data_IF_480662360713
#
_entry.id   IF_480662360713
#
_cell.length_a   1.000
_cell.length_b   1.000
_cell.length_c   1.000
_cell.angle_alpha   90.00
_cell.angle_beta   90.00
_cell.angle_gamma   90.00
#
_symmetry.space_group_name_H-M   'P 1'
#
loop_
_entity.id
_entity.type
_entity.pdbx_description
1 polymer ?
#
# COMPACT_ATOMS: atom_id res chain seq x y z
N UNK A 1 -2.46 -33.74 48.27
CA UNK A 1 -2.56 -34.81 47.64
C UNK A 1 -2.19 -35.41 46.64
N UNK A 2 -0.84 -36.28 46.52
CA UNK A 2 0.02 -36.88 45.28
C UNK A 2 -1.14 -37.36 44.76
N UNK A 3 -1.32 -36.84 43.28
CA UNK A 3 -1.73 -37.95 42.33
C UNK A 3 -0.83 -38.35 41.32
N UNK A 4 -0.67 -39.28 40.62
CA UNK A 4 0.65 -39.89 39.79
C UNK A 4 0.67 -39.44 38.72
N UNK A 5 1.91 -39.35 38.43
CA UNK A 5 2.52 -38.36 37.11
C UNK A 5 1.87 -38.87 35.68
N UNK A 6 1.33 -38.13 35.73
CA UNK A 6 0.34 -37.94 34.11
C UNK A 6 -0.02 -36.24 33.89
N UNK A 7 0.59 -36.16 32.62
CA UNK A 7 0.66 -34.77 31.93
C UNK A 7 -1.03 -34.89 31.60
N UNK A 8 -1.55 -33.26 32.64
CA UNK A 8 -2.89 -33.20 32.70
C UNK A 8 -3.06 -32.33 31.38
N UNK A 9 -3.77 -32.65 30.26
CA UNK A 9 -4.16 -32.13 29.32
C UNK A 9 -5.32 -31.62 29.54
N UNK A 10 -5.65 -30.44 29.35
CA UNK A 10 -6.97 -29.34 28.98
C UNK A 10 -6.91 -28.73 27.81
N UNK A 11 -7.90 -29.59 27.17
CA UNK A 11 -8.29 -29.13 25.90
C UNK A 11 -9.34 -28.33 25.92
N UNK A 12 -9.03 -27.43 24.62
CA UNK A 12 -10.57 -26.58 24.62
C UNK A 12 -11.59 -26.91 24.29
N UNK A 13 -12.67 -26.56 24.86
CA UNK A 13 -14.12 -27.40 24.86
C UNK A 13 -14.67 -26.73 23.03
N UNK A 14 -15.34 -27.53 22.52
CA UNK A 14 -16.08 -27.41 20.94
C UNK A 14 -17.74 -26.88 21.76
N UNK A 15 -18.26 -25.93 21.59
CA UNK A 15 -19.50 -25.76 22.10
C UNK A 15 -20.66 -25.70 20.72
N UNK A 16 -20.43 -25.41 19.28
CA UNK A 16 -20.68 -25.58 18.14
C UNK A 16 -19.52 -26.08 16.88
N UNK A 17 -20.33 -26.36 16.36
CA UNK A 17 -19.63 -26.44 14.78
C UNK A 17 -20.68 -26.74 13.64
N UNK A 18 -20.52 -25.62 12.90
CA UNK A 18 -21.36 -24.99 11.55
C UNK A 18 -20.43 -25.52 9.66
N UNK A 19 -20.48 -26.50 9.55
CA UNK A 19 -19.68 -26.99 8.12
C UNK A 19 -20.54 -26.67 7.23
N UNK A 20 -21.83 -26.44 7.00
CA UNK A 20 -22.80 -26.00 5.56
C UNK A 20 -22.56 -24.63 4.90
N UNK A 21 -21.59 -23.86 5.46
CA UNK A 21 -21.49 -22.53 4.28
C UNK A 21 -19.73 -22.88 4.20
N UNK A 22 -19.46 -21.86 3.29
CA UNK A 22 -17.80 -22.19 2.22
C UNK A 22 -16.95 -22.20 3.48
N UNK A 23 -16.91 -21.32 4.28
CA UNK A 23 -16.02 -21.59 5.65
C UNK A 23 -16.71 -22.27 6.50
N UNK A 24 -15.99 -23.16 7.19
CA UNK A 24 -16.78 -24.03 8.35
C UNK A 24 -16.67 -22.95 9.40
N UNK A 25 -17.37 -23.21 10.28
CA UNK A 25 -17.54 -22.05 11.51
C UNK A 25 -17.44 -23.22 12.91
N UNK A 26 -16.32 -23.27 13.60
CA UNK A 26 -16.03 -23.86 14.92
C UNK A 26 -16.23 -22.42 16.03
N UNK A 27 -16.79 -22.94 16.78
CA UNK A 27 -17.29 -21.99 18.43
C UNK A 27 -16.28 -22.63 20.07
N UNK A 28 -15.40 -21.94 19.87
CA UNK A 28 -15.05 -22.84 20.92
C UNK A 28 -14.33 -22.38 22.16
N UNK A 29 -14.87 -23.00 23.03
CA UNK A 29 -14.42 -22.17 24.58
C UNK A 29 -12.71 -22.56 25.03
N UNK A 30 -12.63 -21.20 24.93
CA UNK A 30 -11.30 -20.77 25.68
C UNK A 30 -10.95 -21.74 27.19
N UNK A 31 -9.99 -22.16 27.43
CA UNK A 31 -9.37 -22.59 28.48
C UNK A 31 -9.10 -21.65 29.52
N UNK A 32 -9.21 -21.80 30.61
CA UNK A 32 -8.63 -20.60 31.88
C UNK A 32 -7.53 -20.12 31.89
N UNK A 33 -7.57 -18.39 31.73
CA UNK A 33 -6.49 -17.89 31.72
C UNK A 33 -5.87 -17.75 29.74
N UNK A 34 -6.75 -18.83 28.91
CA UNK A 34 -6.21 -18.42 27.35
C UNK A 34 -7.09 -16.78 26.88
N UNK A 35 -5.82 -16.72 26.16
CA UNK A 35 -6.35 -15.09 25.57
C UNK A 35 -6.40 -15.62 23.70
N UNK A 36 -7.30 -14.46 23.05
CA UNK A 36 -8.07 -15.03 21.92
C UNK A 36 -6.51 -14.97 21.40
N UNK A 37 -5.07 -13.85 21.82
CA UNK A 37 -4.06 -14.11 20.90
C UNK A 37 -3.04 -15.25 21.11
N UNK A 38 -3.60 -16.36 21.79
CA UNK A 38 -2.88 -17.83 21.90
C UNK A 38 -3.82 -18.79 20.49
N UNK A 39 -4.91 -18.11 20.36
CA UNK A 39 -5.26 -18.47 19.10
C UNK A 39 -4.63 -18.22 17.76
N UNK A 40 -4.24 -16.50 17.67
CA UNK A 40 -3.90 -15.61 16.29
C UNK A 40 -2.89 -15.82 16.28
N UNK A 41 -1.74 -16.55 17.47
CA UNK A 41 -0.11 -16.18 16.94
C UNK A 41 -0.41 -17.15 15.94
N UNK A 42 0.71 -16.48 15.36
CA UNK A 42 1.00 -17.27 13.78
C UNK A 42 1.57 -18.74 14.00
N UNK A 43 2.73 -19.25 14.97
CA UNK A 43 2.58 -20.86 14.64
C UNK A 43 1.42 -21.53 15.37
N UNK A 44 0.52 -21.48 16.18
CA UNK A 44 -0.81 -21.66 16.83
C UNK A 44 -2.11 -21.96 15.55
N UNK A 45 -1.92 -20.96 15.03
CA UNK A 45 -2.80 -20.47 14.09
C UNK A 45 -2.84 -21.68 13.02
N UNK A 46 -1.43 -21.45 12.49
CA UNK A 46 -1.08 -22.27 11.58
C UNK A 46 -1.01 -23.87 11.76
N UNK A 47 -0.60 -24.67 13.10
CA UNK A 47 -0.32 -25.46 13.91
C UNK A 47 -2.52 -25.86 14.26
N UNK A 48 -3.13 -25.40 14.41
CA UNK A 48 -4.68 -25.26 13.95
C UNK A 48 -5.09 -25.76 12.89
N UNK A 49 -5.08 -24.80 11.90
CA UNK A 49 -5.36 -25.09 10.63
C UNK A 49 -4.66 -26.44 10.17
N UNK A 50 -3.23 -26.96 9.83
CA UNK A 50 -2.85 -27.96 9.63
C UNK A 50 -3.71 -29.04 10.57
N UNK A 51 -3.71 -29.13 11.72
CA UNK A 51 -4.45 -30.61 12.44
C UNK A 51 -5.51 -30.76 12.15
N UNK A 52 -6.44 -29.54 11.58
CA UNK A 52 -8.00 -29.73 11.12
C UNK A 52 -7.90 -29.46 9.94
N UNK A 53 -6.63 -30.05 9.24
CA UNK A 53 -6.89 -30.02 7.32
C UNK A 53 -7.35 -29.02 6.63
N UNK A 54 -6.99 -27.60 7.50
CA UNK A 54 -7.54 -26.42 6.72
C UNK A 54 -6.17 -25.71 6.49
N UNK A 55 -6.26 -24.83 5.22
CA UNK A 55 -4.79 -23.92 4.75
C UNK A 55 -4.70 -23.21 6.02
N UNK A 56 -5.93 -21.73 6.37
CA UNK A 56 -5.58 -21.24 7.26
C UNK A 56 -6.93 -21.27 8.43
N UNK A 57 -6.81 -20.41 9.64
CA UNK A 57 -7.60 -20.47 10.50
C UNK A 57 -8.30 -19.00 10.36
N UNK A 58 -9.51 -18.38 10.43
CA UNK A 58 -9.93 -16.71 11.23
C UNK A 58 -10.49 -16.64 12.60
N UNK A 59 -9.91 -16.03 13.45
CA UNK A 59 -10.10 -16.57 14.89
C UNK A 59 -10.94 -14.82 15.26
N UNK A 60 -12.37 -14.97 15.74
CA UNK A 60 -13.44 -13.58 15.95
C UNK A 60 -13.44 -13.62 17.75
N UNK A 61 -13.28 -12.59 18.24
CA UNK A 61 -13.91 -12.76 19.66
C UNK A 61 -15.48 -13.13 19.66
N UNK A 62 -15.77 -13.80 20.65
CA UNK A 62 -17.45 -14.27 20.78
C UNK A 62 -17.47 -14.06 22.75
N UNK A 63 -17.93 -12.63 22.91
CA UNK A 63 -17.84 -12.58 24.21
C UNK A 63 -16.26 -12.87 25.33
N UNK A 64 -16.42 -12.78 26.30
CA UNK A 64 -14.96 -13.16 27.33
C UNK A 64 -14.55 -14.91 26.71
N UNK A 65 -15.49 -15.36 27.12
CA UNK A 65 -14.80 -17.22 27.23
C UNK A 65 -14.67 -18.06 26.17
N UNK A 66 -15.73 -17.28 25.23
CA UNK A 66 -15.33 -17.82 23.30
C UNK A 66 -15.00 -17.13 22.24
N UNK A 67 -14.36 -18.00 21.55
CA UNK A 67 -13.81 -17.52 20.35
C UNK A 67 -14.57 -18.29 19.14
N UNK A 68 -14.86 -17.75 18.17
CA UNK A 68 -15.04 -18.43 16.52
C UNK A 68 -14.08 -18.04 15.54
N UNK A 69 -13.65 -19.69 15.51
CA UNK A 69 -13.18 -20.31 14.39
C UNK A 69 -13.32 -20.47 12.72
N UNK A 70 -13.32 -19.78 11.93
CA UNK A 70 -13.57 -19.58 10.52
C UNK A 70 -12.56 -20.51 10.19
N UNK A 71 -12.60 -21.80 9.61
CA UNK A 71 -11.69 -22.67 8.94
C UNK A 71 -12.27 -22.44 7.46
N UNK A 72 -10.61 -22.08 6.66
CA UNK A 72 -10.45 -21.41 5.15
C UNK A 72 -10.36 -22.82 3.91
N UNK A 73 -11.49 -23.37 3.74
CA UNK A 73 -11.16 -24.20 2.68
C UNK A 73 -10.24 -24.45 1.61
N UNK A 74 -9.93 -23.06 1.58
CA UNK A 74 -8.67 -22.74 0.48
C UNK A 74 -8.31 -21.53 0.55
N UNK A 75 -6.89 -21.41 0.07
CA UNK A 75 -6.32 -20.34 0.29
C UNK A 75 -6.69 -19.03 -0.17
N UNK A 76 -7.27 -18.02 -0.03
CA UNK A 76 -7.70 -16.78 0.11
C UNK A 76 -7.22 -16.06 -0.80
N UNK A 77 -5.57 -16.34 -1.19
CA UNK A 77 -4.72 -15.36 -2.06
C UNK A 77 -4.69 -16.35 -3.28
N UNK A 78 -5.64 -17.79 -3.10
CA UNK A 78 -5.55 -18.12 -4.73
C UNK A 78 -6.71 -17.64 -5.73
N UNK A 79 -6.34 -17.11 -6.90
CA UNK A 79 -7.21 -16.63 -7.69
C UNK A 79 -7.54 -15.13 -8.22
N UNK A 80 -8.35 -14.67 -8.95
CA UNK A 80 -8.47 -13.55 -8.90
C UNK A 80 -9.13 -12.53 -8.11
N UNK A 81 -8.29 -11.23 -7.29
CA UNK A 81 -9.02 -10.32 -6.27
C UNK A 81 -9.61 -9.54 -7.45
N UNK A 82 -10.95 -9.10 -7.28
CA UNK A 82 -11.92 -8.08 -8.23
C UNK A 82 -11.34 -6.80 -7.71
N UNK A 83 -10.58 -5.38 -9.03
CA UNK A 83 -10.53 -4.39 -8.04
C UNK A 83 -12.35 -3.67 -8.56
N UNK A 84 -12.86 -3.66 -7.25
CA UNK A 84 -14.19 -3.51 -7.34
C UNK A 84 -13.91 -1.51 -7.88
N UNK A 85 -14.36 -1.34 -9.05
CA UNK A 85 -15.15 0.22 -9.18
C UNK A 85 -15.58 1.21 -8.49
N UNK A 86 -14.84 2.45 -7.79
CA UNK A 86 -15.60 3.08 -7.03
C UNK A 86 -17.27 3.81 -7.95
N UNK A 87 -17.78 3.64 -7.07
CA UNK A 87 -19.55 3.80 -7.13
C UNK A 87 -19.34 5.30 -7.82
N UNK A 88 -19.78 5.96 -8.86
CA UNK A 88 -20.07 7.22 -9.44
C UNK A 88 -20.54 8.08 -8.41
N UNK A 89 -20.17 9.24 -8.57
CA UNK A 89 -20.51 9.97 -7.89
C UNK A 89 -20.24 10.27 -6.30
N UNK A 90 -18.85 9.76 -6.16
CA UNK A 90 -18.47 9.54 -5.24
C UNK A 90 -17.24 10.49 -4.33
N UNK A 91 -16.94 10.62 -3.75
CA UNK A 91 -15.52 11.94 -3.32
C UNK A 91 -14.58 11.25 -3.00
N UNK A 92 -12.94 11.47 -3.19
CA UNK A 92 -12.19 10.80 -2.65
C UNK A 92 -12.11 10.98 -1.01
N UNK A 93 -12.51 12.02 -0.42
CA UNK A 93 -12.48 12.23 0.71
C UNK A 93 -13.16 11.49 1.88
N UNK A 94 -14.24 10.57 1.06
CA UNK A 94 -15.41 10.01 1.91
C UNK A 94 -15.13 8.11 1.25
N UNK A 95 -14.08 7.99 0.61
CA UNK A 95 -13.83 6.07 0.27
C UNK A 95 -13.01 6.03 0.52
N UNK A 96 -12.29 4.61 0.81
CA UNK A 96 -11.51 3.84 0.81
C UNK A 96 -11.07 3.55 -0.49
N UNK A 97 -10.52 3.14 -1.32
CA UNK A 97 -9.61 2.36 -2.28
C UNK A 97 -9.19 0.86 -1.85
N UNK A 98 -9.67 -0.17 -2.43
CA UNK A 98 -9.28 -1.66 -2.67
C UNK A 98 -8.23 -1.81 -2.96
N UNK A 99 -6.82 -1.99 -2.52
CA UNK A 99 -5.47 -2.18 -2.55
C UNK A 99 -5.45 -3.89 -2.76
N UNK A 100 -5.70 -4.28 -2.19
CA UNK A 100 -5.52 -6.13 -1.58
C UNK A 100 -6.85 -7.00 -1.05
N UNK A 101 -6.37 -8.18 -1.12
CA UNK A 101 -6.97 -8.96 -0.16
C UNK A 101 -5.55 -9.34 0.83
N UNK A 102 -6.21 -9.66 2.48
CA UNK A 102 -4.81 -10.33 3.05
C UNK A 102 -5.28 -11.89 2.88
N UNK A 103 -4.46 -12.39 3.65
CA UNK A 103 -4.13 -13.71 4.17
C UNK A 103 -5.70 -14.51 4.65
N UNK A 104 -6.54 -13.72 5.65
CA UNK A 104 -7.74 -14.20 5.61
C UNK A 104 -9.15 -13.66 4.62
N UNK A 105 -8.20 -13.29 3.82
CA UNK A 105 -9.30 -12.94 2.76
C UNK A 105 -10.37 -11.97 2.68
N UNK A 106 -9.65 -10.71 3.91
CA UNK A 106 -10.29 -9.46 3.94
C UNK A 106 -9.80 -8.62 3.34
N UNK A 107 -11.33 -7.26 2.30
CA UNK A 107 -10.57 -6.72 1.37
C UNK A 107 -9.48 -5.76 2.27
N UNK A 108 -8.07 -5.52 1.91
CA UNK A 108 -7.74 -4.25 2.62
C UNK A 108 -7.64 -3.08 1.52
N UNK A 109 -8.17 -1.95 2.11
CA UNK A 109 -8.67 -0.85 1.60
C UNK A 109 -7.37 0.32 2.46
N UNK A 110 -7.30 1.56 1.26
CA UNK A 110 -6.68 2.45 1.41
C UNK A 110 -7.18 3.71 1.73
N UNK A 111 -7.37 5.10 2.22
CA UNK A 111 -7.68 6.42 2.38
C UNK A 111 -6.63 6.97 1.34
N UNK A 112 -6.84 7.54 0.53
CA UNK A 112 -5.85 8.45 -0.04
C UNK A 112 -5.61 9.99 0.28
N UNK A 113 -7.00 10.08 1.06
CA UNK A 113 -7.05 11.65 1.73
C UNK A 113 -6.39 11.78 3.09
N UNK A 114 -5.82 10.71 3.63
CA UNK A 114 -5.23 10.29 4.91
C UNK A 114 -3.96 9.15 4.91
N UNK A 115 -4.50 8.77 3.69
CA UNK A 115 -3.03 7.16 4.15
C UNK A 115 -1.99 8.40 3.85
N UNK A 116 -0.81 7.52 3.61
CA UNK A 116 0.97 7.98 3.48
C UNK A 116 1.48 8.11 2.12
N UNK A 117 2.04 8.61 1.49
CA UNK A 117 2.65 8.47 0.30
C UNK A 117 2.94 6.65 0.02
N UNK A 118 2.63 6.24 -1.29
CA UNK A 118 3.12 4.82 -1.71
C UNK A 118 4.48 4.66 -2.08
N UNK A 119 5.28 3.57 -2.15
CA UNK A 119 5.88 3.04 -2.68
C UNK A 119 5.94 1.69 -3.02
N UNK A 120 6.05 1.71 -4.27
CA UNK A 120 5.68 -0.06 -4.54
C UNK A 120 7.38 -0.48 -5.40
N UNK A 121 7.65 -1.78 -4.66
CA UNK A 121 8.32 -2.59 -6.00
C UNK A 121 8.48 -3.74 -6.55
N UNK A 122 9.20 -4.24 -7.41
CA UNK A 122 8.89 -5.78 -7.77
C UNK A 122 9.33 -5.62 -9.10
N UNK A 123 9.85 -6.85 -9.23
CA UNK A 123 10.39 -7.72 -10.89
C UNK A 123 9.47 -7.35 -11.82
N UNK A 124 10.08 -7.54 -13.41
CA UNK A 124 9.65 -7.34 -14.08
C UNK A 124 8.08 -8.58 -14.12
N UNK A 125 6.89 -8.97 -14.56
CA UNK A 125 5.74 -10.11 -14.32
C UNK A 125 5.48 -10.32 -12.88
N UNK A 126 5.70 -10.00 -12.01
CA UNK A 126 5.45 -9.71 -10.46
C UNK A 126 4.07 -9.51 -9.92
N UNK A 127 3.25 -8.74 -10.83
CA UNK A 127 1.86 -8.70 -10.60
C UNK A 127 1.58 -6.64 -10.65
N UNK A 128 2.97 -6.15 -10.20
CA UNK A 128 3.04 -4.71 -10.00
C UNK A 128 2.41 -3.81 -10.75
N UNK A 129 1.94 -4.04 -12.48
CA UNK A 129 1.57 -3.15 -13.10
C UNK A 129 -0.08 -3.12 -13.55
N UNK A 130 -0.36 -4.79 -12.96
CA UNK A 130 -1.96 -4.66 -12.97
C UNK A 130 -2.28 -4.36 -11.84
N UNK A 131 -1.39 -4.32 -10.13
CA UNK A 131 -1.68 -4.17 -8.83
C UNK A 131 -1.83 -2.36 -9.37
N UNK A 132 -1.07 -1.32 -10.06
CA UNK A 132 -0.90 -0.23 -10.32
C UNK A 132 -2.42 0.13 -11.02
N UNK A 133 -2.69 -0.51 -12.34
CA UNK A 133 -3.93 -0.48 -12.80
C UNK A 133 -5.11 -0.62 -11.75
N UNK A 134 -5.40 -1.26 -11.31
CA UNK A 134 -6.68 -1.19 -10.51
C UNK A 134 -6.42 -0.85 -9.92
N UNK A 135 -5.65 -0.18 -8.97
CA UNK A 135 -5.60 1.24 -8.23
C UNK A 135 -5.95 2.32 -8.43
N UNK A 136 -5.57 2.94 -9.50
CA UNK A 136 -5.07 4.04 -10.52
C UNK A 136 -6.84 4.09 -11.13
N UNK A 137 -7.28 3.34 -11.33
CA UNK A 137 -8.72 2.80 -12.21
C UNK A 137 -9.58 2.81 -11.46
N UNK A 138 -9.68 2.86 -10.07
CA UNK A 138 -10.62 3.24 -9.17
C UNK A 138 -10.53 4.46 -8.48
N UNK A 139 -9.25 4.98 -8.55
CA UNK A 139 -9.03 6.89 -8.51
C UNK A 139 -9.33 7.59 -9.52
N UNK A 140 -8.96 7.50 -10.49
CA UNK A 140 -9.35 8.07 -11.56
C UNK A 140 -10.64 8.24 -12.26
N UNK A 141 -11.67 7.26 -11.35
CA UNK A 141 -13.10 6.98 -11.42
C UNK A 141 -13.62 7.96 -10.61
N UNK A 142 -13.30 8.94 -9.83
CA UNK A 142 -13.41 9.68 -8.71
C UNK A 142 -13.16 11.39 -9.96
N UNK A 143 -14.29 12.01 -9.83
CA UNK A 143 -14.97 13.15 -10.10
C UNK A 143 -13.47 14.46 -9.90
N UNK A 144 -13.53 14.17 -8.13
CA UNK A 144 -12.61 15.38 -7.43
C UNK A 144 -10.88 14.37 -7.20
N UNK A 145 -10.27 13.52 -7.99
CA UNK A 145 -9.18 13.11 -8.13
C UNK A 145 -8.03 13.15 -9.42
N UNK A 146 -7.37 13.65 -9.38
CA UNK A 146 -6.49 13.86 -10.98
C UNK A 146 -5.19 13.25 -10.59
N UNK A 147 -5.12 11.95 -12.29
CA UNK A 147 -3.93 11.37 -12.00
C UNK A 147 -3.09 12.14 -13.20
N UNK A 148 -1.55 12.32 -12.42
CA UNK A 148 -0.54 13.24 -12.79
C UNK A 148 0.87 12.33 -12.55
N UNK A 149 2.02 12.84 -13.72
CA UNK A 149 3.42 12.22 -12.97
C UNK A 149 4.03 11.70 -14.34
N UNK A 150 5.15 11.13 -14.12
CA UNK A 150 5.88 10.90 -14.49
C UNK A 150 6.21 9.36 -14.99
N UNK A 151 6.15 8.64 -16.32
CA UNK A 151 6.21 7.65 -16.60
C UNK A 151 7.34 7.40 -17.84
N UNK A 152 8.91 6.22 -17.36
CA UNK A 152 9.46 6.01 -18.10
C UNK A 152 8.98 5.56 -19.03
N UNK A 153 8.10 4.27 -18.89
CA UNK A 153 7.72 3.46 -20.15
C UNK A 153 6.51 3.69 -20.99
N UNK A 154 5.86 4.79 -20.45
CA UNK A 154 4.88 5.39 -21.02
C UNK A 154 3.71 4.41 -21.07
N UNK A 155 3.42 3.13 -20.65
CA UNK A 155 2.83 1.74 -20.24
C UNK A 155 1.43 2.29 -19.07
N UNK A 156 2.35 3.13 -17.95
CA UNK A 156 1.43 2.96 -16.70
C UNK A 156 0.31 4.30 -17.30
N UNK A 157 0.46 5.21 -17.27
CA UNK A 157 0.18 6.66 -17.75
C UNK A 157 0.09 6.96 -19.26
N UNK A 158 0.80 6.44 -20.18
CA UNK A 158 0.81 7.37 -21.65
C UNK A 158 -0.23 6.67 -22.21
N UNK A 159 -0.63 5.64 -22.04
CA UNK A 159 -2.20 4.88 -23.09
C UNK A 159 -3.39 4.79 -22.54
N UNK A 160 -3.65 4.70 -20.97
CA UNK A 160 -4.69 4.35 -20.40
C UNK A 160 -5.36 5.91 -20.37
N UNK A 161 -4.70 7.13 -20.30
CA UNK A 161 -5.14 8.46 -20.15
C UNK A 161 -5.53 9.40 -20.91
N UNK A 162 -4.81 8.70 -22.24
CA UNK A 162 -5.49 9.41 -23.47
C UNK A 162 -6.82 10.17 -23.93
N UNK A 163 -7.04 11.87 -23.88
CA UNK A 163 -8.01 11.77 -24.35
C UNK A 163 -9.01 12.33 -23.03
N UNK A 164 -8.60 11.81 -21.82
CA UNK A 164 -9.06 11.94 -20.54
C UNK A 164 -8.59 13.72 -20.03
N UNK A 165 -8.97 14.27 -19.03
CA UNK A 165 -8.51 15.13 -18.12
C UNK A 165 -7.54 15.19 -17.61
N UNK A 166 -6.73 13.67 -17.68
CA UNK A 166 -5.11 13.09 -16.96
C UNK A 166 -4.02 13.29 -17.44
N UNK A 167 -4.37 13.08 -19.05
CA UNK A 167 -3.70 13.51 -19.75
C UNK A 167 -2.44 14.41 -19.69
N UNK A 168 -3.10 15.73 -20.02
CA UNK A 168 -2.59 17.07 -19.87
C UNK A 168 -1.25 17.00 -18.41
N UNK A 169 -1.12 16.39 -17.37
CA UNK A 169 -0.61 16.25 -16.38
C UNK A 169 0.34 14.69 -16.70
N UNK A 170 0.60 14.47 -17.47
CA UNK A 170 1.48 13.35 -17.67
C UNK A 170 2.91 13.71 -18.57
N UNK A 171 3.85 13.36 -18.46
CA UNK A 171 5.24 13.14 -19.07
C UNK A 171 5.78 11.63 -18.87
N UNK A 172 5.83 11.22 -20.34
CA UNK A 172 5.37 9.64 -20.68
C UNK A 172 7.13 9.32 -21.58
N UNK A 173 7.79 8.24 -21.32
CA UNK A 173 8.61 7.98 -22.47
C UNK A 173 9.98 8.29 -22.10
N UNK A 174 11.24 8.03 -22.68
CA UNK A 174 12.51 8.58 -22.26
C UNK A 174 13.05 9.46 -23.29
N UNK A 175 12.73 9.90 -24.26
CA UNK A 175 13.03 10.59 -25.02
C UNK A 175 12.93 12.21 -24.74
N UNK A 176 12.14 12.68 -23.65
CA UNK A 176 12.24 13.98 -23.57
C UNK A 176 12.37 14.28 -21.91
N UNK A 177 13.33 14.40 -21.50
CA UNK A 177 13.29 14.64 -20.00
C UNK A 177 13.31 15.66 -19.27
N UNK A 178 13.41 16.98 -19.98
CA UNK A 178 12.83 18.38 -19.87
C UNK A 178 11.60 17.91 -19.65
N UNK A 179 10.77 17.54 -20.04
CA UNK A 179 9.26 16.99 -20.16
C UNK A 179 8.65 16.78 -19.03
N UNK A 180 9.57 15.73 -18.38
CA UNK A 180 9.35 14.86 -16.88
C UNK A 180 9.70 16.27 -15.75
N UNK A 181 10.81 16.98 -16.24
CA UNK A 181 10.97 18.02 -15.09
C UNK A 181 10.47 19.27 -15.44
N UNK A 182 9.88 19.47 -16.75
CA UNK A 182 9.07 20.32 -16.43
C UNK A 182 7.49 20.59 -15.95
N UNK A 183 7.08 18.80 -16.01
CA UNK A 183 5.76 18.48 -15.07
C UNK A 183 5.95 18.75 -13.62
N UNK A 184 7.09 17.84 -13.17
CA UNK A 184 7.68 18.07 -11.38
C UNK A 184 7.80 19.21 -11.33
N UNK A 185 8.19 20.41 -12.01
CA UNK A 185 8.11 21.65 -11.73
C UNK A 185 6.92 22.34 -11.30
N UNK A 186 5.58 22.05 -12.68
CA UNK A 186 4.32 22.17 -12.55
C UNK A 186 3.34 22.18 -11.40
N UNK A 187 4.00 20.95 -10.72
CA UNK A 187 3.24 19.70 -9.40
C UNK A 187 3.88 20.37 -8.48
N UNK A 188 4.98 21.10 -8.18
CA UNK A 188 5.50 21.65 -7.29
C UNK A 188 4.91 23.07 -7.02
N UNK A 189 5.08 23.98 -8.29
CA UNK A 189 4.54 25.42 -8.64
C UNK A 189 2.97 25.04 -7.62
N UNK A 190 1.80 23.63 -8.03
CA UNK A 190 0.39 23.78 -7.96
C UNK A 190 0.45 23.50 -6.34
N UNK A 191 1.59 22.83 -5.51
CA UNK A 191 1.66 22.58 -4.17
C UNK A 191 1.77 23.66 -3.41
N UNK A 192 3.28 24.29 -3.93
CA UNK A 192 3.07 25.31 -3.45
C UNK A 192 1.77 26.69 -3.45
N UNK A 193 1.29 26.53 -4.68
CA UNK A 193 0.33 27.68 -4.42
C UNK A 193 -1.12 27.41 -3.56
N UNK A 194 -1.51 25.78 -3.28
CA UNK A 194 -2.38 25.18 -2.33
C UNK A 194 -1.82 25.51 -0.76
N UNK A 195 -0.70 25.05 -0.55
CA UNK A 195 0.01 25.61 0.45
C UNK A 195 -0.16 26.98 1.58
N UNK A 196 0.38 27.81 0.24
CA UNK A 196 0.27 29.50 0.66
C UNK A 196 -1.67 29.42 1.04
N UNK A 197 -2.30 29.09 0.78
CA UNK A 197 -3.97 29.10 0.60
C UNK A 197 -4.31 27.84 1.49
N UNK A 198 -3.74 27.55 2.48
CA UNK A 198 -4.00 26.85 3.48
C UNK A 198 -4.89 27.92 4.92
N UNK A 199 -6.27 27.52 5.04
CA UNK A 199 -7.22 27.77 5.61
C UNK A 199 -6.16 27.66 7.33
N UNK A 200 -6.62 29.21 7.80
CA UNK A 200 -6.53 29.66 9.00
C UNK A 200 -6.23 28.28 10.36
N UNK A 201 -5.47 28.05 10.96
CA UNK A 201 -5.23 26.59 11.85
C UNK A 201 -6.01 25.10 11.24
N UNK A 202 -5.42 24.89 9.63
CA UNK A 202 -5.11 24.00 9.22
C UNK A 202 -3.42 23.74 8.91
N UNK A 203 -3.45 22.02 8.86
CA UNK A 203 -1.89 21.82 8.42
C UNK A 203 -2.20 21.17 7.01
N UNK A 204 -3.21 20.40 6.45
CA UNK A 204 -3.43 20.54 5.24
C UNK A 204 -4.72 20.36 4.34
N UNK A 205 -4.65 20.00 3.29
CA UNK A 205 -6.28 19.40 2.92
C UNK A 205 -6.66 18.30 3.19
N UNK A 206 -8.23 18.24 3.50
CA UNK A 206 -8.49 16.77 3.62
C UNK A 206 -10.22 16.82 2.74
N UNK A 207 -10.38 18.09 1.97
CA UNK A 207 -11.45 18.23 1.17
C UNK A 207 -11.33 18.19 -0.12
N UNK A 208 -11.91 17.62 -1.13
CA UNK A 208 -11.48 17.65 -2.67
C UNK A 208 -12.58 17.80 -3.44
N UNK A 209 -13.21 18.32 -4.80
CA UNK A 209 -13.57 18.72 -5.51
C UNK A 209 -13.39 19.05 -7.14
N UNK A 210 -14.05 18.55 -7.66
CA UNK A 210 -13.57 18.77 -9.17
C UNK A 210 -12.83 19.43 -9.15
N UNK A 211 -13.33 21.08 -9.24
CA UNK A 211 -12.41 22.22 -9.27
C UNK A 211 -10.88 22.11 -8.50
N UNK A 212 -10.78 21.79 -7.45
CA UNK A 212 -10.18 21.25 -6.50
C UNK A 212 -9.44 19.61 -6.21
N UNK A 213 -9.09 18.95 -7.28
CA UNK A 213 -8.63 17.34 -7.14
C UNK A 213 -7.45 17.10 -6.38
N UNK A 214 -7.84 16.31 -5.89
CA UNK A 214 -6.59 15.27 -4.85
C UNK A 214 -5.53 14.83 -6.44
N UNK A 215 -4.57 15.46 -5.99
CA UNK A 215 -3.80 14.96 -7.21
C UNK A 215 -3.02 13.88 -6.80
N UNK A 216 -2.93 12.78 -7.80
CA UNK A 216 -2.22 11.33 -7.29
C UNK A 216 -1.37 11.58 -8.67
N UNK A 217 0.43 11.85 -7.60
CA UNK A 217 1.35 11.90 -8.53
C UNK A 217 1.89 10.98 -8.78
N UNK A 218 2.02 9.78 -10.04
CA UNK A 218 2.62 8.59 -10.60
C UNK A 218 4.22 8.82 -10.75
N UNK A 219 5.24 8.30 -10.00
CA UNK A 219 6.48 8.32 -10.73
C UNK A 219 7.20 6.99 -11.03
N UNK A 220 6.70 6.44 -12.36
CA UNK A 220 7.41 5.34 -12.72
C UNK A 220 8.94 5.33 -13.11
N UNK A 221 9.19 4.29 -12.79
CA UNK A 221 11.11 3.97 -12.70
C UNK A 221 11.77 5.31 -12.65
N UNK A 222 11.45 6.11 -11.53
CA UNK A 222 12.15 7.50 -11.70
C UNK A 222 13.53 6.86 -11.11
N UNK A 223 14.26 5.90 -11.08
CA UNK A 223 15.62 6.51 -11.11
C UNK A 223 16.08 5.45 -12.97
N UNK A 224 15.41 5.11 -13.73
CA UNK A 224 15.68 5.59 -14.63
C UNK A 224 15.81 6.53 -15.41
N UNK A 225 14.73 7.59 -14.98
CA UNK A 225 14.62 8.59 -15.60
C UNK A 225 15.76 9.60 -14.93
N UNK A 226 15.88 9.66 -13.62
CA UNK A 226 17.56 10.06 -12.61
C UNK A 226 19.09 9.20 -13.51
N UNK A 227 18.61 8.52 -14.18
CA UNK A 227 20.16 7.77 -14.72
C UNK A 227 20.03 8.62 -16.36
N UNK A 228 18.66 8.89 -17.21
CA UNK A 228 19.13 9.64 -18.47
C UNK A 228 19.10 11.16 -18.13
N UNK A 229 18.77 11.96 -16.82
CA UNK A 229 19.46 13.38 -16.30
C UNK A 229 20.81 13.18 -15.94
N UNK A 230 21.29 12.14 -15.85
CA UNK A 230 22.78 12.28 -15.77
C UNK A 230 23.35 12.59 -17.02
N UNK A 231 23.29 12.29 -18.32
CA UNK A 231 23.67 12.32 -19.85
C UNK A 231 23.17 13.48 -19.90
N UNK A 232 22.27 14.33 -20.26
CA UNK A 232 21.59 15.15 -20.03
C UNK A 232 22.73 16.71 -20.75
N UNK A 233 23.10 17.49 -21.78
CA UNK A 233 24.05 18.06 -21.58
C UNK A 233 23.47 19.15 -20.69
N UNK A 234 24.65 19.64 -20.09
CA UNK A 234 24.17 20.82 -18.73
C UNK A 234 24.81 22.18 -19.39
N UNK A 235 24.03 23.22 -19.28
CA UNK A 235 24.82 24.66 -19.69
C UNK A 235 25.33 25.22 -18.79
N UNK A 236 26.33 26.00 -19.02
CA UNK A 236 27.59 26.41 -18.37
C UNK A 236 26.21 27.45 -17.01
N UNK A 237 26.52 27.27 -15.34
CA UNK A 237 25.91 27.73 -14.78
C UNK A 237 24.73 27.47 -14.06
N UNK A 238 23.76 26.15 -14.89
CA UNK A 238 22.97 25.58 -14.63
C UNK A 238 22.78 24.31 -13.99
N UNK A 239 22.52 24.15 -12.22
CA UNK A 239 21.95 22.97 -11.89
C UNK A 239 22.12 21.55 -13.08
N UNK A 240 22.37 20.25 -12.59
CA UNK A 240 22.51 19.56 -13.23
C UNK A 240 21.06 19.10 -13.37
N UNK A 241 20.18 18.62 -14.61
CA UNK A 241 19.06 17.92 -14.27
C UNK A 241 18.59 16.79 -13.90
N UNK A 242 19.86 16.14 -13.22
CA UNK A 242 19.89 14.71 -12.02
C UNK A 242 19.26 15.75 -10.53
N UNK A 243 19.90 17.01 -10.60
CA UNK A 243 19.81 17.56 -9.24
C UNK A 243 18.71 18.11 -8.91
N UNK A 244 17.90 18.77 -9.92
CA UNK A 244 16.86 19.15 -10.14
C UNK A 244 15.59 18.39 -10.17
N UNK A 245 15.40 17.26 -10.45
CA UNK A 245 14.43 16.59 -10.33
C UNK A 245 14.49 16.04 -9.19
N UNK A 246 15.66 15.52 -8.61
CA UNK A 246 15.92 15.35 -7.16
C UNK A 246 15.21 16.43 -5.87
N UNK A 247 15.42 17.86 -6.49
CA UNK A 247 15.25 18.39 -5.22
C UNK A 247 13.59 18.89 -5.97
N UNK A 248 12.82 18.65 -6.73
CA UNK A 248 11.80 18.66 -6.59
C UNK A 248 10.83 17.25 -6.28
N UNK A 249 11.46 16.13 -6.65
CA UNK A 249 10.70 14.99 -5.48
C UNK A 249 11.14 14.97 -4.30
N UNK A 250 12.07 15.36 -3.63
CA UNK A 250 12.12 15.76 -2.23
C UNK A 250 11.13 16.49 -1.92
N UNK A 251 10.63 17.95 -2.56
CA UNK A 251 9.93 18.75 -2.13
C UNK A 251 8.45 17.79 -2.20
N UNK A 252 7.87 17.66 -3.02
CA UNK A 252 7.08 16.44 -3.56
C UNK A 252 6.49 15.89 -2.17
N UNK A 253 7.92 14.64 -1.81
CA UNK A 253 7.96 13.80 -0.93
C UNK A 253 7.70 14.68 0.81
N UNK A 254 8.62 15.73 0.93
CA UNK A 254 8.00 16.31 2.31
C UNK A 254 6.73 16.83 2.36
N UNK A 255 6.51 17.65 1.47
CA UNK A 255 5.07 18.67 1.47
C UNK A 255 4.02 18.34 0.96
N UNK A 256 3.94 17.57 -0.14
CA UNK A 256 3.09 16.65 -1.07
C UNK A 256 1.52 16.69 -0.25
N UNK A 257 1.54 16.13 1.08
CA UNK A 257 0.70 15.73 1.66
C UNK A 257 0.01 16.88 2.40
N UNK A 258 0.48 17.98 2.59
CA UNK A 258 -0.51 18.98 3.32
C UNK A 258 -1.58 19.55 1.96
N UNK A 259 -0.37 19.99 0.90
CA UNK A 259 -0.85 20.35 -0.25
C UNK A 259 -3.01 19.44 -1.00
N UNK A 260 -2.63 18.27 -0.63
CA UNK A 260 -3.37 17.45 -1.38
C UNK A 260 -3.03 16.96 -2.08
N UNK A 261 -1.47 16.70 -2.61
CA UNK A 261 -1.02 15.48 -3.40
C UNK A 261 -0.73 14.67 -2.93
N UNK A 262 -0.45 13.57 -3.36
CA UNK A 262 -0.48 12.00 -2.81
C UNK A 262 0.56 10.96 -3.76
N UNK A 263 1.70 10.62 -3.48
CA UNK A 263 2.47 10.15 -4.38
C UNK A 263 2.90 9.00 -4.15
N UNK A 264 2.83 8.44 -5.59
CA UNK A 264 2.61 7.03 -5.51
C UNK A 264 4.36 6.18 -6.79
N UNK A 265 5.07 6.03 -5.81
CA UNK A 265 6.49 5.86 -6.64
C UNK A 265 6.82 4.30 -6.94
N UNK A 266 6.40 3.90 -8.07
CA UNK A 266 6.98 2.50 -8.39
C UNK A 266 8.24 2.21 -9.70
N UNK A 267 8.59 1.81 -8.34
CA UNK A 267 10.18 1.17 -8.99
C UNK A 267 10.03 -0.84 -9.10
N UNK A 268 11.28 -1.07 -9.85
CA UNK A 268 11.16 -2.57 -10.25
C UNK A 268 12.52 -2.66 -8.94
N UNK A 269 13.33 -1.99 -8.62
CA UNK A 269 13.70 -2.19 -7.23
C UNK A 269 13.81 -0.51 -6.09
N UNK A 270 13.40 -0.43 -5.27
CA UNK A 270 13.78 0.82 -4.28
C UNK A 270 15.65 0.95 -3.67
N UNK A 271 16.04 1.99 -4.35
CA UNK A 271 17.49 2.30 -4.29
C UNK A 271 16.98 3.31 -3.06
N UNK A 272 18.70 3.84 -2.55
CA UNK A 272 19.14 4.58 -1.52
C UNK A 272 18.63 5.79 -2.09
N UNK A 273 19.00 6.16 -3.57
CA UNK A 273 19.08 7.26 -4.46
C UNK A 273 17.47 7.79 -4.12
N UNK A 274 16.56 7.00 -4.72
CA UNK A 274 14.79 7.55 -4.71
C UNK A 274 14.58 7.07 -3.23
N UNK A 275 14.87 6.24 -2.62
CA UNK A 275 14.10 5.35 -0.89
C UNK A 275 15.30 5.62 -0.31
N UNK A 276 15.77 6.71 -0.27
CA UNK A 276 16.75 7.18 1.16
C UNK A 276 16.22 7.09 2.73
N UNK A 277 16.74 7.33 3.41
CA UNK A 277 16.52 7.59 4.79
C UNK A 277 15.38 8.48 5.33
N UNK A 278 15.65 9.60 4.79
CA UNK A 278 14.38 10.60 4.58
C UNK A 278 12.97 10.50 3.50
N UNK A 279 13.10 9.25 2.73
CA UNK A 279 11.70 9.43 2.07
C UNK A 279 11.39 7.91 2.41
N UNK A 280 11.93 7.12 3.00
CA UNK A 280 11.83 6.03 3.87
C UNK A 280 10.19 6.37 5.35
N UNK A 281 11.04 7.37 5.92
CA UNK A 281 9.85 8.46 6.54
C UNK A 281 8.97 8.87 5.94
N UNK A 282 8.66 9.14 4.48
CA UNK A 282 7.38 9.77 4.05
C UNK A 282 6.53 8.84 3.59
N UNK A 283 7.58 7.68 2.89
CA UNK A 283 6.66 7.27 2.22
C UNK A 283 6.29 5.17 2.79
N UNK A 284 5.02 6.01 3.54
CA UNK A 284 4.65 4.89 4.64
C UNK A 284 4.22 3.66 4.18
N UNK A 285 3.25 3.92 3.08
CA UNK A 285 2.85 2.81 2.63
C UNK A 285 3.50 1.86 1.39
N UNK A 286 4.48 0.78 2.07
CA UNK A 286 5.05 0.02 0.89
C UNK A 286 4.72 -1.54 0.49
N UNK A 287 5.28 -1.49 -0.13
CA UNK A 287 4.35 -2.80 -0.94
C UNK A 287 5.42 -3.40 -2.07
N UNK A 288 5.88 -4.60 -1.76
CA UNK A 288 6.97 -5.70 -2.57
C UNK A 288 6.28 -6.38 -2.72
N UNK A 289 6.29 -6.45 -4.63
CA UNK A 289 5.64 -7.67 -5.32
C UNK A 289 6.98 -8.71 -5.82
N UNK A 290 6.72 -9.84 -5.67
CA UNK A 290 8.05 -10.61 -6.10
C UNK A 290 9.44 -9.76 -6.65
N UNK A 291 10.98 -9.70 -6.17
CA UNK A 291 11.95 -9.44 -6.22
C UNK A 291 13.22 -10.45 -6.66
N UNK A 292 13.73 -10.16 -7.38
CA UNK A 292 15.08 -10.95 -7.97
C UNK A 292 15.99 -10.62 -6.98
N UNK A 293 16.50 -9.81 -6.32
CA UNK A 293 17.21 -9.50 -5.14
C UNK A 293 16.55 -9.85 -3.85
N UNK A 294 16.32 -10.62 -3.16
CA UNK A 294 15.72 -10.46 -1.83
C UNK A 294 16.24 -9.50 -0.96
N UNK A 295 17.12 -9.12 -0.71
CA UNK A 295 18.10 -8.02 0.17
C UNK A 295 17.33 -6.90 -0.46
N UNK A 296 16.51 -6.37 -1.79
CA UNK A 296 16.13 -5.28 -2.07
C UNK A 296 14.43 -5.06 -0.79
N UNK A 297 14.00 -6.65 -0.26
CA UNK A 297 13.13 -6.69 0.59
C UNK A 297 13.22 -5.77 1.87
N UNK A 298 14.52 -6.49 2.45
CA UNK A 298 14.96 -5.65 3.44
C UNK A 298 14.91 -4.15 3.63
N UNK A 299 15.51 -3.37 2.32
CA UNK A 299 15.70 -2.16 2.32
C UNK A 299 15.06 -1.32 2.60
N UNK A 300 13.38 -1.81 1.97
CA UNK A 300 12.21 -1.24 1.91
C UNK A 300 11.46 -1.11 2.98
N UNK A 301 11.69 -2.26 3.53
CA UNK A 301 10.44 -2.82 4.63
C UNK A 301 11.49 -2.58 6.24
N UNK A 302 13.07 -2.99 6.46
CA UNK A 302 13.65 -2.94 7.00
C UNK A 302 13.99 -4.47 7.82
N UNK A 303 14.71 -4.02 8.81
CA UNK A 303 15.30 -6.05 9.47
C UNK A 303 14.26 -6.68 9.64
N UNK A 304 13.24 -6.12 9.83
CA UNK A 304 12.17 -7.47 10.08
C UNK A 304 11.67 -8.07 8.86
N UNK A 305 11.75 -7.63 8.44
CA UNK A 305 11.32 -8.34 6.87
C UNK A 305 12.00 -9.29 6.48
N UNK A 306 13.53 -9.85 7.07
CA UNK A 306 14.04 -10.63 6.98
C UNK A 306 13.61 -12.29 6.98
N UNK A 307 12.69 -12.57 8.18
CA UNK A 307 11.73 -13.38 8.72
C UNK A 307 11.21 -14.17 7.15
N UNK A 308 10.79 -12.99 6.25
CA UNK A 308 9.89 -13.46 5.42
C UNK A 308 10.37 -13.57 3.77
N UNK A 309 11.60 -13.14 4.23
CA UNK A 309 12.48 -13.88 2.47
C UNK A 309 12.13 -14.99 1.50
N UNK A 310 12.15 -15.81 2.00
CA UNK A 310 12.00 -17.32 1.47
C UNK A 310 10.38 -17.70 1.02
N UNK A 311 9.56 -16.98 1.81
CA UNK A 311 8.31 -17.01 1.77
C UNK A 311 7.84 -15.93 0.10
N UNK A 312 8.07 -14.83 0.20
CA UNK A 312 7.90 -13.91 -0.45
C UNK A 312 9.25 -14.46 -1.96
N UNK A 313 9.93 -14.82 -1.96
CA UNK A 313 10.69 -15.26 -3.02
C UNK A 313 9.78 -16.45 -3.85
N UNK A 314 9.05 -17.05 -3.19
CA UNK A 314 8.00 -18.53 -3.86
C UNK A 314 7.06 -18.13 -4.15
N UNK A 315 6.38 -16.36 -4.21
CA UNK A 315 4.90 -15.89 -3.98
C UNK A 315 4.71 -15.68 -5.44
N UNK A 316 3.26 -16.34 -5.48
CA UNK A 316 2.86 -16.02 -7.24
C UNK A 316 2.96 -14.86 -7.58
N UNK A 317 3.27 -14.55 -9.04
CA UNK A 317 2.59 -13.05 -9.42
C UNK A 317 1.22 -12.54 -8.74
N UNK A 318 1.49 -11.55 -8.28
CA UNK A 318 -0.11 -10.86 -7.90
C UNK A 318 -0.09 -11.06 -5.99
N UNK A 319 0.90 -11.55 -5.52
CA UNK A 319 1.15 -11.57 -4.51
C UNK A 319 2.14 -10.79 -3.83
N UNK A 320 2.08 -10.71 -2.48
CA UNK A 320 3.20 -9.02 -2.20
C UNK A 320 2.77 -9.18 -0.93
N UNK A 321 3.94 -8.77 -0.01
CA UNK A 321 4.56 -7.91 1.02
C UNK A 321 3.98 -6.38 1.00
N UNK A 322 3.42 -6.06 2.55
CA UNK A 322 2.79 -4.92 2.29
C UNK A 322 2.78 -4.45 3.49
N UNK A 323 3.64 -3.36 4.28
CA UNK A 323 4.24 -2.34 5.50
C UNK A 323 2.84 -1.09 5.43
N UNK A 324 1.83 -1.42 6.31
CA UNK A 324 0.79 -0.32 6.89
C UNK A 324 1.53 0.43 8.07
N UNK A 325 1.75 1.52 8.11
CA UNK A 325 1.91 2.40 9.15
C UNK A 325 1.10 2.24 10.15
N UNK A 326 1.48 1.89 11.49
CA UNK A 326 0.74 1.43 12.55
C UNK A 326 -0.87 2.77 13.31
N UNK A 327 -2.19 1.88 12.26
CA UNK A 327 -3.33 3.33 12.79
C UNK A 327 -3.57 2.62 13.77
N UNK A 328 -3.19 3.29 15.16
CA UNK A 328 -3.58 3.91 16.54
C UNK A 328 -3.46 4.99 16.88
N UNK A 329 -4.12 5.98 16.84
CA UNK A 329 -4.19 7.24 17.43
C UNK A 329 -5.75 7.63 18.58
N UNK A 330 -5.40 7.74 19.55
CA UNK A 330 -6.56 7.90 20.43
C UNK A 330 -5.64 9.54 20.98
N UNK A 331 -6.32 10.45 20.35
CA UNK A 331 -6.31 11.69 21.24
C UNK A 331 -7.27 12.52 20.64
N UNK A 332 -8.07 12.94 22.07
CA UNK A 332 -8.59 13.98 22.06
C UNK A 332 -8.17 15.55 22.25
N UNK A 333 -7.52 15.61 20.86
CA UNK A 333 -7.58 17.44 21.21
C UNK A 333 -8.70 18.34 21.22
N UNK A 334 -9.64 18.52 22.81
CA UNK A 334 -10.24 19.20 22.67
C UNK A 334 -10.04 20.71 22.46
N UNK A 335 -10.76 20.92 21.36
CA UNK A 335 -10.34 22.60 20.66
C UNK A 335 -12.00 23.43 21.41
N UNK A 336 -10.95 24.59 22.57
CA UNK A 336 -11.69 25.70 22.68
C UNK A 336 -10.93 26.76 21.41
#
# INVERSE_FOLDING_TARGET
MQVASGTTIVIPTLARADLSGPDPVLVVRKIHGQLIEDFRADEASRRIAAALGYDRIRVYPRGSEWVRIELLIGDPLDGEVPAPLAGRGLSVSDVEITIARDELGNPLRQSWVEGPHVCIQGATRSGKSVWCYSALAQLARLDDVLIAGSDLSGLLLGRPYVGTRHHEWQATGSADVEAHRDLLVRLVAEMDTRIRNLPPRRDKFTRFHAGFPLIVVVLEEFAGLLRLASTAPVEKGQPKMREQLLALYGRLVSEGHKAGLRLMVVTQRADATVVGGFERGQLGLRISFRLDDPEALVMLHGQSARDHLEEHQLAPPGSRWSRHPPGRWAGSADRG
#
